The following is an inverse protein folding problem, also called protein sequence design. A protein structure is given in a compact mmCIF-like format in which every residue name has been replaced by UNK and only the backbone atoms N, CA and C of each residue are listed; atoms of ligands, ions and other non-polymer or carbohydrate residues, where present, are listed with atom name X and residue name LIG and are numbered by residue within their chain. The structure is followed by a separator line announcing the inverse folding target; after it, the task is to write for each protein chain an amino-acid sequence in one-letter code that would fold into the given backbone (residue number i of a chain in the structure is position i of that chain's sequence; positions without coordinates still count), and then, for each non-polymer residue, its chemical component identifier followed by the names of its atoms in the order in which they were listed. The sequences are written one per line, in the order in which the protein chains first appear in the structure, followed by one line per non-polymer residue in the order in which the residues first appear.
data_IF_548264320321
#
_entry.id   IF_548264320321
#
_cell.length_a   1.000
_cell.length_b   1.000
_cell.length_c   1.000
_cell.angle_alpha   90.00
_cell.angle_beta   90.00
_cell.angle_gamma   90.00
#
_symmetry.space_group_name_H-M   'P 1'
#
loop_
_entity.id
_entity.type
_entity.pdbx_description
1 polymer ?
#
# COMPACT_ATOMS: atom_id res chain seq x y z
N UNK A 1 10.17 9.33 1.32
CA UNK A 1 11.11 8.01 1.15
C UNK A 1 12.40 7.92 1.49
N UNK A 2 13.17 8.80 1.06
CA UNK A 2 14.60 8.27 1.51
C UNK A 2 15.18 8.97 3.09
N UNK A 3 14.50 9.96 4.09
CA UNK A 3 14.29 10.08 5.23
C UNK A 3 14.12 9.33 6.00
N UNK A 4 12.29 8.08 5.29
CA UNK A 4 12.38 7.04 6.45
C UNK A 4 13.53 6.31 6.31
N UNK A 5 14.31 5.41 5.13
CA UNK A 5 15.11 4.76 4.73
C UNK A 5 16.33 4.57 5.44
N UNK A 6 16.62 5.73 5.75
CA UNK A 6 17.74 6.42 6.62
C UNK A 6 17.80 6.78 8.15
N UNK A 7 15.99 6.63 8.72
CA UNK A 7 16.30 6.95 10.10
C UNK A 7 16.09 5.37 10.12
N UNK A 8 15.69 4.56 9.81
CA UNK A 8 16.06 2.78 10.69
C UNK A 8 17.44 2.57 9.61
N UNK A 9 18.17 3.05 9.37
CA UNK A 9 19.83 2.58 9.47
C UNK A 9 19.40 1.70 8.30
N UNK A 10 18.90 1.58 7.68
CA UNK A 10 18.67 0.50 6.09
C UNK A 10 19.69 0.84 5.26
N UNK A 11 19.46 2.02 5.24
CA UNK A 11 20.45 3.18 4.15
C UNK A 11 21.82 3.65 4.56
N UNK A 12 22.21 2.51 5.14
CA UNK A 12 24.09 2.99 5.59
C UNK A 12 24.70 3.70 4.45
N UNK A 13 24.44 4.88 3.85
CA UNK A 13 25.29 5.51 2.90
C UNK A 13 25.60 5.00 1.82
N UNK A 14 24.80 3.70 1.04
CA UNK A 14 25.83 3.11 0.49
C UNK A 14 24.59 2.90 -1.43
N UNK A 15 24.90 4.50 -2.16
CA UNK A 15 24.09 4.16 -3.50
C UNK A 15 23.47 2.81 -3.78
N UNK A 16 23.84 1.17 -3.89
CA UNK A 16 23.65 0.60 -3.93
C UNK A 16 22.51 -0.21 -3.46
N UNK A 17 22.25 0.11 -2.36
CA UNK A 17 21.17 -0.32 -1.47
C UNK A 17 19.74 0.94 -2.04
N UNK A 18 19.72 1.70 -2.41
CA UNK A 18 18.67 2.48 -2.73
C UNK A 18 18.40 1.90 -4.50
N UNK A 19 19.34 1.08 -4.93
CA UNK A 19 19.15 0.69 -6.56
C UNK A 19 18.54 -0.50 -6.24
N UNK A 20 19.17 -1.39 -5.18
CA UNK A 20 18.67 -2.63 -4.61
C UNK A 20 16.48 -2.56 -4.06
N UNK A 21 16.43 -1.43 -3.71
CA UNK A 21 15.18 -1.29 -2.79
C UNK A 21 14.35 -0.67 -3.88
N UNK A 22 14.93 0.50 -4.16
CA UNK A 22 14.37 0.85 -5.98
C UNK A 22 13.67 -0.50 -6.92
N UNK A 23 14.66 -1.36 -7.12
CA UNK A 23 14.49 -2.45 -8.07
C UNK A 23 13.25 -3.07 -7.30
N UNK A 24 13.13 -3.98 -6.59
CA UNK A 24 12.14 -3.90 -5.28
C UNK A 24 11.02 -3.45 -5.41
N UNK A 25 10.98 -2.41 -5.36
CA UNK A 25 9.53 -1.26 -5.03
C UNK A 25 9.25 -1.61 -6.43
N UNK A 26 9.61 -1.35 -7.64
CA UNK A 26 9.05 -1.48 -8.93
C UNK A 26 8.77 -2.90 -9.59
N UNK A 27 9.48 -3.68 -9.03
CA UNK A 27 9.18 -5.40 -9.15
C UNK A 27 7.66 -5.81 -8.60
N UNK A 28 7.57 -5.31 -7.26
CA UNK A 28 7.05 -5.25 -6.47
C UNK A 28 5.30 -4.72 -7.35
N UNK A 29 5.20 -3.33 -7.92
CA UNK A 29 4.52 -2.87 -8.86
C UNK A 29 3.61 -3.42 -9.69
N UNK A 30 5.02 -4.18 -10.50
CA UNK A 30 4.40 -4.56 -11.56
C UNK A 30 3.59 -5.88 -11.16
N UNK A 31 4.25 -6.46 -10.16
CA UNK A 31 2.80 -7.67 -9.92
C UNK A 31 1.93 -7.13 -9.59
N UNK A 32 1.60 -6.40 -8.86
CA UNK A 32 0.15 -5.89 -8.40
C UNK A 32 -0.50 -5.39 -9.56
N UNK A 33 -0.18 -4.55 -10.74
CA UNK A 33 -0.23 -4.30 -11.95
C UNK A 33 -0.93 -5.69 -12.66
N UNK A 34 -0.41 -6.47 -12.91
CA UNK A 34 -0.38 -7.71 -13.62
C UNK A 34 -1.37 -8.63 -12.79
N UNK A 35 -1.60 -8.26 -11.70
CA UNK A 35 -2.48 -9.47 -10.80
C UNK A 35 -3.81 -8.39 -10.32
N UNK A 36 -4.02 -7.60 -10.56
CA UNK A 36 -5.37 -6.39 -10.84
C UNK A 36 -5.79 -6.70 -12.35
N UNK A 37 -4.59 -6.53 -13.47
CA UNK A 37 -5.38 -7.24 -14.61
C UNK A 37 -6.00 -8.50 -15.21
N UNK A 38 -5.44 -9.43 -14.12
CA UNK A 38 -5.69 -10.69 -14.23
C UNK A 38 -7.21 -10.58 -13.88
N UNK A 39 -8.01 -11.67 -14.52
CA UNK A 39 -9.40 -11.57 -13.79
C UNK A 39 -9.58 -12.82 -12.56
N UNK A 40 -7.99 -13.26 -12.15
CA UNK A 40 -8.04 -14.12 -10.96
C UNK A 40 -7.20 -13.84 -9.73
N UNK A 41 -7.98 -13.64 -8.68
CA UNK A 41 -7.90 -13.69 -7.23
C UNK A 41 -6.62 -14.44 -6.79
N UNK A 42 -6.32 -15.41 -6.96
CA UNK A 42 -5.10 -16.16 -6.98
C UNK A 42 -3.95 -15.55 -7.19
N UNK A 43 -3.92 -14.48 -8.30
CA UNK A 43 -2.67 -13.94 -8.62
C UNK A 43 -2.63 -12.80 -7.59
N UNK A 44 -3.86 -12.00 -7.26
CA UNK A 44 -3.45 -10.83 -6.58
C UNK A 44 -3.45 -11.57 -4.96
N UNK A 45 -4.03 -12.48 -4.76
CA UNK A 45 -3.23 -13.56 -3.47
C UNK A 45 -1.67 -13.58 -3.35
N UNK A 46 -0.99 -14.27 -4.60
CA UNK A 46 0.15 -14.41 -4.80
C UNK A 46 0.70 -13.36 -4.69
N UNK A 47 0.53 -12.16 -5.48
CA UNK A 47 1.49 -10.85 -5.12
C UNK A 47 1.43 -10.11 -4.04
N UNK A 48 0.04 -10.09 -3.28
CA UNK A 48 -0.16 -9.91 -1.58
C UNK A 48 0.96 -10.68 -0.57
N UNK A 49 0.76 -12.05 -0.53
CA UNK A 49 1.49 -12.69 0.18
C UNK A 49 3.16 -12.90 -0.22
N UNK A 50 3.35 -12.56 -1.46
CA UNK A 50 4.98 -12.36 -1.26
C UNK A 50 5.82 -11.15 -1.34
N UNK A 51 4.67 -9.63 -1.09
CA UNK A 51 5.43 -8.73 -0.88
C UNK A 51 4.78 -8.04 0.61
N UNK A 52 3.85 -8.67 1.13
CA UNK A 52 3.49 -8.04 2.51
C UNK A 52 4.15 -8.95 3.64
N UNK A 53 3.71 -10.41 3.31
CA UNK A 53 4.59 -11.14 4.32
C UNK A 53 5.66 -11.68 4.45
N UNK A 54 6.66 -11.22 3.05
CA UNK A 54 7.58 -11.92 2.64
C UNK A 54 7.41 -13.70 2.92
N UNK A 55 6.53 -13.99 2.07
CA UNK A 55 6.44 -15.77 2.62
C UNK A 55 6.49 -16.09 3.80
N UNK A 56 6.23 -15.23 4.82
CA UNK A 56 5.48 -15.61 5.82
C UNK A 56 4.97 -17.07 5.91
N UNK A 57 5.07 -18.15 6.80
CA UNK A 57 4.38 -19.53 7.25
C UNK A 57 3.84 -19.63 7.99
N UNK A 58 3.25 -18.21 8.84
CA UNK A 58 2.60 -18.56 9.71
C UNK A 58 0.93 -17.94 8.74
N UNK A 59 1.29 -16.77 8.03
CA UNK A 59 0.17 -15.92 7.20
C UNK A 59 -0.98 -16.80 6.72
N UNK A 60 -2.47 -16.86 7.95
CA UNK A 60 -3.57 -17.26 7.44
C UNK A 60 -4.42 -16.94 6.63
N UNK A 61 -4.86 -18.22 5.85
CA UNK A 61 -5.31 -17.68 4.34
C UNK A 61 -6.27 -16.51 4.54
N UNK A 62 -7.36 -16.59 5.78
CA UNK A 62 -8.32 -15.43 5.91
C UNK A 62 -7.85 -13.95 5.73
N UNK A 63 -6.10 -14.19 6.38
CA UNK A 63 -5.77 -12.56 6.34
C UNK A 63 -5.49 -12.11 4.78
N UNK A 64 -5.07 -13.62 3.96
CA UNK A 64 -4.86 -12.95 2.60
C UNK A 64 -6.47 -12.66 2.55
N UNK A 65 -7.19 -12.99 2.28
CA UNK A 65 -8.80 -12.84 1.51
C UNK A 65 -9.30 -11.45 2.29
N UNK A 66 -9.02 -11.28 3.56
CA UNK A 66 -9.80 -10.05 3.80
C UNK A 66 -8.78 -8.65 2.84
N UNK A 67 -7.78 -9.06 2.67
CA UNK A 67 -6.69 -7.94 2.07
C UNK A 67 -6.77 -8.08 0.29
N UNK A 68 -7.81 -9.22 -0.14
CA UNK A 68 -7.82 -9.75 -1.29
C UNK A 68 -8.93 -8.08 -1.40
N UNK A 69 -10.29 -8.71 -0.44
CA UNK A 69 -11.30 -8.06 -0.53
C UNK A 69 -11.22 -6.31 -0.43
N UNK A 70 -10.43 -6.08 0.66
CA UNK A 70 -10.31 -4.86 0.67
C UNK A 70 -9.51 -4.27 -0.58
N UNK A 71 -8.86 -4.81 -1.00
CA UNK A 71 -7.91 -4.27 -2.43
C UNK A 71 -8.34 -3.62 -3.81
N UNK A 72 -9.46 -5.08 -3.53
CA UNK A 72 -11.26 -4.63 -4.61
C UNK A 72 -11.81 -3.61 -4.34
N UNK A 73 -11.90 -3.82 -3.25
CA UNK A 73 -13.03 -2.91 -2.62
C UNK A 73 -12.22 -1.02 -2.90
N UNK A 74 -11.01 -0.96 -2.19
CA UNK A 74 -10.69 0.00 -2.75
C UNK A 74 -10.17 0.54 -4.29
N UNK A 75 -10.21 -0.29 -5.13
CA UNK A 75 -9.86 0.08 -6.64
C UNK A 75 -11.69 0.59 -7.33
N UNK A 76 -12.35 -0.40 -6.59
CA UNK A 76 -13.73 0.20 -7.15
C UNK A 76 -14.57 1.79 -6.40
N UNK A 77 -13.67 2.07 -4.98
CA UNK A 77 -13.82 3.23 -4.64
C UNK A 77 -12.90 4.60 -5.18
N UNK A 78 -11.87 4.27 -5.76
CA UNK A 78 -11.07 4.99 -6.00
C UNK A 78 -11.93 5.26 -7.70
N UNK A 79 -12.23 4.23 -8.69
CA UNK A 79 -12.71 4.38 -9.80
C UNK A 79 -14.12 5.25 -9.35
N UNK A 80 -14.95 5.66 -8.82
CA UNK A 80 -15.85 6.08 -7.96
C UNK A 80 -15.61 7.64 -8.33
N UNK A 81 -14.66 7.88 -7.90
CA UNK A 81 -13.97 9.32 -7.15
C UNK A 81 -14.08 10.02 -7.99
N UNK A 82 -14.60 11.03 -8.37
CA UNK A 82 -14.43 12.37 -10.01
C UNK A 82 -13.21 13.09 -9.44
N UNK A 83 -13.17 13.24 -11.13
CA UNK A 83 -11.43 14.01 -10.71
C UNK A 83 -11.37 15.47 -10.39
N UNK A 84 -12.53 15.94 -10.23
CA UNK A 84 -12.07 17.24 -9.69
C UNK A 84 -11.60 16.63 -8.12
N UNK A 85 -12.60 16.10 -7.06
CA UNK A 85 -12.18 15.77 -6.03
C UNK A 85 -10.37 15.81 -5.71
N UNK A 86 -9.75 14.79 -6.75
CA UNK A 86 -8.22 14.80 -7.17
C UNK A 86 -7.84 16.23 -6.96
N UNK A 87 -8.16 17.00 -8.28
CA UNK A 87 -7.79 18.43 -8.33
C UNK A 87 -7.71 19.21 -6.75
N UNK A 88 -9.06 19.65 -6.81
CA UNK A 88 -9.59 20.40 -5.46
C UNK A 88 -8.60 20.26 -4.05
N UNK A 89 -8.41 18.73 -3.56
CA UNK A 89 -8.14 18.10 -2.81
C UNK A 89 -6.34 17.74 -2.82
N UNK A 90 -6.35 17.23 -3.73
CA UNK A 90 -4.63 16.41 -4.17
C UNK A 90 -4.30 14.95 -3.55
N UNK A 91 -5.31 14.50 -2.79
CA UNK A 91 -5.65 13.63 -2.37
C UNK A 91 -6.67 12.83 -2.14
N UNK A 92 -6.45 11.33 -2.47
CA UNK A 92 -7.44 10.26 -2.67
C UNK A 92 -7.88 10.25 -1.07
N UNK A 93 -9.37 9.60 -0.92
CA UNK A 93 -9.85 9.00 0.34
C UNK A 93 -10.29 7.30 -0.07
N UNK A 94 -9.47 7.03 1.06
CA UNK A 94 -9.51 5.32 1.34
C UNK A 94 -10.28 4.87 1.88
N UNK A 95 -11.03 3.89 1.96
CA UNK A 95 -12.22 2.99 2.27
C UNK A 95 -11.16 2.53 3.84
N UNK A 96 -11.98 2.65 5.14
CA UNK A 96 -10.98 1.25 6.25
C UNK A 96 -11.47 -0.37 5.94
N UNK A 97 -10.22 -0.88 6.82
CA UNK A 97 -10.16 -1.96 6.25
C UNK A 97 -11.40 -2.78 5.81
N UNK A 98 -12.39 -2.97 7.59
CA UNK A 98 -13.84 -3.70 7.40
C UNK A 98 -14.83 -2.97 7.37
N UNK A 99 -14.85 -1.82 7.15
CA UNK A 99 -15.69 -1.43 6.63
C UNK A 99 -16.07 -0.58 5.49
N UNK A 100 -17.40 -0.54 4.64
CA UNK A 100 -17.30 -0.07 3.71
C UNK A 100 -18.01 1.21 3.31
N UNK A 101 -18.38 2.31 4.55
CA UNK A 101 -18.21 3.51 4.32
C UNK A 101 -17.01 4.21 4.70
N UNK A 102 -16.72 5.89 3.93
CA UNK A 102 -15.72 6.58 4.34
C UNK A 102 -15.64 7.20 5.87
N UNK A 103 -14.56 6.48 6.66
CA UNK A 103 -14.49 7.18 8.03
C UNK A 103 -13.66 8.46 7.94
N UNK A 104 -14.18 10.16 7.86
CA UNK A 104 -13.50 11.16 7.07
C UNK A 104 -12.15 11.68 8.53
N UNK A 105 -12.71 11.34 9.61
CA UNK A 105 -11.26 10.79 10.76
C UNK A 105 -10.09 10.41 10.22
N UNK A 106 -10.44 8.95 9.94
CA UNK A 106 -9.56 8.04 9.50
C UNK A 106 -8.65 8.49 8.42
N UNK A 107 -9.39 8.74 7.67
CA UNK A 107 -9.18 9.71 5.90
C UNK A 107 -7.74 10.81 6.48
N UNK A 108 -8.27 11.69 7.14
CA UNK A 108 -7.13 12.51 7.88
C UNK A 108 -6.06 12.55 8.49
N UNK A 109 -6.63 11.08 9.29
CA UNK A 109 -5.22 10.88 10.33
C UNK A 109 -4.23 10.16 8.99
N UNK A 110 -4.41 9.24 8.36
CA UNK A 110 -3.61 8.73 7.26
C UNK A 110 -3.11 9.57 6.71
N UNK A 111 -3.47 10.56 5.78
CA UNK A 111 -2.96 11.66 5.21
C UNK A 111 -1.95 12.22 6.03
N UNK A 112 -2.20 12.14 7.47
CA UNK A 112 -1.30 13.15 8.02
C UNK A 112 -0.15 12.08 8.17
N UNK A 113 0.04 10.43 8.65
CA UNK A 113 0.56 9.68 8.66
C UNK A 113 1.59 9.26 7.20
N UNK A 114 1.05 9.64 6.55
CA UNK A 114 1.74 9.11 5.19
C UNK A 114 2.76 10.53 4.78
N UNK A 115 2.13 11.66 5.62
CA UNK A 115 3.35 13.20 5.04
C UNK A 115 3.64 13.41 6.27
N UNK A 116 3.69 12.98 7.33
CA UNK A 116 4.26 13.19 8.94
C UNK A 116 5.36 11.67 8.79
N UNK A 117 6.41 12.38 9.58
CA UNK A 117 7.15 11.34 10.02
C UNK A 117 6.98 10.74 11.66
N UNK A 118 6.83 9.77 11.87
CA UNK A 118 6.09 9.54 13.04
C UNK A 118 7.81 9.60 14.43
N UNK A 119 6.64 10.08 15.15
CA UNK A 119 7.53 10.79 16.65
C UNK A 119 7.95 10.18 16.78
N UNK A 120 8.14 9.15 17.40
CA UNK A 120 8.28 8.25 17.80
C UNK A 120 9.65 7.29 17.77
N UNK A 121 10.06 7.63 16.28
CA UNK A 121 11.73 7.40 15.79
C UNK A 121 12.10 8.85 15.09
N UNK A 122 11.70 10.04 15.86
CA UNK A 122 12.91 11.34 15.94
C UNK A 122 13.78 11.02 16.80
#
# INVERSE_FOLDING_TARGET
MKRRVCAFKILTKRHKQIKVFRGQYFGNMVGYDEALLSCLDSHLASALWSNIWFCCPTTTFQEIEILIKYVRKQLEHLEKIPSDVFLEHGTPTFLPLMQDEIDVSLAKERVRYCLTFPEHLK
#
